data_IF_646787337776
#
_entry.id   IF_646787337776
#
_cell.length_a   1.000
_cell.length_b   1.000
_cell.length_c   1.000
_cell.angle_alpha   90.00
_cell.angle_beta   90.00
_cell.angle_gamma   90.00
#
_symmetry.space_group_name_H-M   'P 1'
#
loop_
_entity.id
_entity.type
_entity.pdbx_description
1 polymer ?
#
# COMPACT_ATOMS: atom_id res chain seq x y z
N UNK A 1 -25.59 7.53 7.70
CA UNK A 1 -24.24 8.36 7.83
C UNK A 1 -23.74 7.54 7.06
N UNK A 2 -23.24 7.67 5.75
CA UNK A 2 -21.51 7.01 5.40
C UNK A 2 -20.83 8.55 4.89
N UNK A 3 -20.01 8.40 6.19
CA UNK A 3 -18.98 9.14 6.54
C UNK A 3 -17.66 9.27 5.42
N UNK A 4 -17.73 9.03 4.40
CA UNK A 4 -16.88 8.11 3.31
C UNK A 4 -16.81 9.50 2.23
N UNK A 5 -15.23 10.00 1.71
CA UNK A 5 -14.74 10.86 1.67
C UNK A 5 -14.01 10.77 0.88
N UNK A 6 -13.05 11.12 -0.36
CA UNK A 6 -11.46 10.94 -1.26
C UNK A 6 -10.84 12.39 -0.47
N UNK A 7 -9.64 11.58 -0.11
CA UNK A 7 -8.82 13.15 0.25
C UNK A 7 -7.24 12.54 -0.60
N UNK A 8 -5.95 13.43 -1.14
CA UNK A 8 -4.75 13.30 -1.44
C UNK A 8 -3.86 13.63 -0.13
N UNK A 9 -2.87 12.78 0.25
CA UNK A 9 -1.71 13.39 1.50
C UNK A 9 -0.97 13.52 0.73
N UNK A 10 0.30 14.47 1.35
CA UNK A 10 1.71 14.42 1.31
C UNK A 10 2.31 13.41 1.92
N UNK A 11 3.70 13.16 1.45
CA UNK A 11 4.37 12.12 1.95
C UNK A 11 4.52 11.74 3.60
N UNK A 12 4.76 12.90 3.97
CA UNK A 12 5.13 13.30 5.60
C UNK A 12 3.81 13.48 6.13
N UNK A 13 2.53 13.96 5.55
CA UNK A 13 1.63 14.16 6.19
C UNK A 13 1.14 15.64 5.48
N UNK A 14 -0.29 15.74 5.56
CA UNK A 14 -0.98 17.23 5.20
C UNK A 14 -1.79 16.87 4.34
N UNK A 15 -3.16 17.26 4.25
CA UNK A 15 -3.95 17.22 2.80
C UNK A 15 -3.61 18.15 1.79
N UNK A 16 -3.82 17.79 0.97
CA UNK A 16 -3.19 18.81 -0.64
C UNK A 16 -4.61 18.62 -1.49
N UNK A 17 -5.50 17.56 -1.45
CA UNK A 17 -6.95 17.87 -2.37
C UNK A 17 -8.03 16.96 -1.60
N UNK A 18 -9.25 17.25 -1.94
CA UNK A 18 -9.92 16.54 -0.65
C UNK A 18 -10.53 17.53 0.59
N UNK A 19 -11.70 17.45 1.28
CA UNK A 19 -12.74 16.34 1.60
C UNK A 19 -13.85 16.41 1.20
N UNK A 20 -14.17 15.74 -0.15
CA UNK A 20 -15.16 15.63 -0.56
C UNK A 20 -15.88 14.54 -0.14
N UNK A 21 -17.12 15.28 0.69
CA UNK A 21 -18.37 13.96 1.00
C UNK A 21 -19.26 14.12 0.08
N UNK A 22 -19.78 12.91 0.03
CA UNK A 22 -21.30 12.96 -0.82
C UNK A 22 -21.53 12.99 -2.07
N UNK A 23 -20.46 13.59 -2.81
CA UNK A 23 -20.52 14.52 -4.35
C UNK A 23 -19.41 14.01 -4.91
N UNK A 24 -20.34 14.08 -6.23
CA UNK A 24 -19.19 13.11 -7.49
C UNK A 24 -18.85 14.91 -8.06
N UNK A 25 -17.50 14.62 -7.62
CA UNK A 25 -16.11 15.31 -8.39
C UNK A 25 -15.29 14.75 -8.69
N UNK A 26 -14.70 15.69 -9.80
CA UNK A 26 -12.95 15.70 -10.37
C UNK A 26 -12.20 16.12 -9.23
N UNK A 27 -11.41 15.24 -8.56
CA UNK A 27 -10.31 15.37 -7.64
C UNK A 27 -8.64 15.40 -8.30
N UNK A 28 -7.94 16.19 -8.27
CA UNK A 28 -6.96 16.65 -9.11
C UNK A 28 -5.92 17.33 -8.00
N UNK A 29 -4.62 16.30 -8.12
CA UNK A 29 -3.28 17.39 -7.61
C UNK A 29 -2.28 17.10 -8.43
N UNK A 30 -1.58 18.21 -8.13
CA UNK A 30 0.03 18.25 -8.69
C UNK A 30 0.75 17.18 -7.39
N UNK A 31 1.57 16.11 -8.33
CA UNK A 31 2.29 15.75 -7.32
C UNK A 31 3.61 15.73 -7.69
N UNK A 32 4.43 15.96 -6.37
CA UNK A 32 6.01 16.57 -6.56
C UNK A 32 6.59 14.72 -6.21
N UNK A 33 7.32 14.29 -6.71
CA UNK A 33 7.70 12.97 -6.22
C UNK A 33 9.05 12.79 -5.61
N UNK A 34 9.31 13.99 -5.40
CA UNK A 34 10.73 13.84 -5.04
C UNK A 34 10.78 14.27 -2.72
N UNK A 35 9.18 14.74 -2.56
CA UNK A 35 8.53 14.70 -1.53
C UNK A 35 8.83 13.20 -0.86
N UNK A 36 8.82 11.98 -1.53
CA UNK A 36 8.57 11.13 -1.14
C UNK A 36 10.04 10.52 -0.38
N UNK A 37 11.26 11.00 -1.12
CA UNK A 37 12.24 10.96 -0.97
C UNK A 37 13.13 11.60 0.27
N UNK A 38 12.34 12.71 0.63
CA UNK A 38 12.30 13.91 1.87
C UNK A 38 11.88 13.51 3.10
N UNK A 39 10.31 12.67 2.77
CA UNK A 39 9.74 12.07 3.61
C UNK A 39 10.57 10.94 4.90
N UNK A 40 10.83 10.14 3.51
CA UNK A 40 11.91 8.96 4.07
C UNK A 40 12.60 8.82 4.77
N UNK A 41 13.43 10.13 3.93
CA UNK A 41 14.82 10.56 4.98
C UNK A 41 14.06 10.63 6.63
N UNK A 42 13.57 11.38 7.23
CA UNK A 42 12.91 11.46 8.16
C UNK A 42 12.37 10.44 8.88
N UNK A 43 12.04 9.48 8.37
CA UNK A 43 11.76 8.35 8.90
C UNK A 43 11.63 7.08 7.71
N UNK A 44 12.45 6.32 7.90
CA UNK A 44 13.06 4.86 6.69
C UNK A 44 12.60 3.48 7.73
N UNK A 45 11.48 3.15 8.18
CA UNK A 45 10.91 1.94 8.67
C UNK A 45 11.68 0.61 8.25
N UNK A 46 11.80 0.88 7.21
CA UNK A 46 12.48 -0.69 6.22
C UNK A 46 14.13 -0.71 6.43
N UNK A 47 14.03 0.77 6.70
CA UNK A 47 16.15 0.87 6.44
C UNK A 47 16.08 1.09 7.56
N UNK A 48 16.97 2.47 7.71
CA UNK A 48 17.62 2.93 9.32
C UNK A 48 16.79 1.92 10.57
N UNK A 49 15.50 2.10 10.53
CA UNK A 49 15.13 1.77 11.77
C UNK A 49 14.86 0.42 11.69
N UNK A 50 15.27 -0.75 10.76
CA UNK A 50 14.66 -2.25 10.89
C UNK A 50 15.56 -2.55 11.72
N UNK A 51 14.74 -3.59 12.66
CA UNK A 51 15.11 -4.35 13.82
C UNK A 51 14.75 -5.74 13.36
N UNK A 52 15.53 -6.41 12.45
CA UNK A 52 15.54 -8.15 11.74
C UNK A 52 15.94 -9.34 12.92
N UNK A 53 16.22 -8.84 13.79
CA UNK A 53 16.36 -9.76 15.16
C UNK A 53 15.46 -9.39 15.55
N UNK A 54 14.23 -8.55 15.42
CA UNK A 54 12.96 -8.67 16.55
C UNK A 54 12.08 -8.86 15.51
N UNK A 55 11.95 -8.12 14.35
CA UNK A 55 10.66 -8.35 13.65
C UNK A 55 11.23 -8.82 12.19
N UNK A 56 10.78 -9.45 12.09
CA UNK A 56 10.94 -10.42 10.95
C UNK A 56 9.85 -10.58 9.51
N UNK A 57 9.73 -10.40 8.01
CA UNK A 57 8.62 -10.73 7.70
C UNK A 57 8.95 -10.91 6.31
N UNK A 58 8.20 -12.07 5.69
CA UNK A 58 8.54 -12.31 4.33
C UNK A 58 7.14 -12.61 3.54
N UNK A 59 7.08 -12.69 2.64
CA UNK A 59 6.39 -12.94 1.15
C UNK A 59 6.60 -13.77 0.58
N UNK A 60 5.48 -14.88 0.93
CA UNK A 60 5.75 -16.47 -0.50
C UNK A 60 5.19 -15.26 -2.11
N UNK A 61 5.12 -15.24 -2.94
CA UNK A 61 4.92 -14.55 -3.81
C UNK A 61 4.99 -15.51 -5.24
N UNK A 62 4.47 -17.06 -4.59
CA UNK A 62 4.66 -18.13 -5.85
C UNK A 62 2.72 -18.10 -5.92
N UNK A 63 2.64 -18.35 -7.64
CA UNK A 63 1.07 -18.31 -7.82
C UNK A 63 0.86 -19.57 -7.46
N UNK A 64 -0.29 -19.52 -6.47
CA UNK A 64 -0.94 -20.33 -5.78
C UNK A 64 -1.88 -21.06 -6.41
N UNK A 65 -2.24 -22.10 -6.87
CA UNK A 65 -3.55 -22.45 -7.79
C UNK A 65 -4.74 -22.84 -6.98
N UNK A 66 -6.22 -22.39 -7.03
CA UNK A 66 -7.13 -22.04 -5.84
C UNK A 66 -7.46 -24.17 -5.33
N UNK A 67 -7.28 -24.79 -6.54
CA UNK A 67 -8.13 -26.76 -6.49
C UNK A 67 -6.67 -27.16 -7.86
N UNK A 68 -6.13 -28.19 -6.78
CA UNK A 68 -5.48 -29.48 -8.27
C UNK A 68 -6.79 -30.47 -7.98
N UNK A 69 -7.08 -31.07 -8.91
CA UNK A 69 -7.73 -32.47 -9.12
C UNK A 69 -6.61 -33.27 -9.41
N UNK A 70 -6.49 -34.53 -8.70
CA UNK A 70 -6.14 -35.50 -8.77
C UNK A 70 -6.85 -36.49 -9.56
N UNK A 71 -6.65 -37.40 -10.42
CA UNK A 71 -7.31 -39.08 -10.69
C UNK A 71 -6.43 -40.22 -10.40
N UNK A 72 -6.99 -41.08 -10.63
CA UNK A 72 -6.75 -42.05 -10.24
C UNK A 72 -5.30 -42.68 -10.88
N UNK A 73 -5.39 -42.12 -12.07
CA UNK A 73 -4.14 -42.43 -12.99
C UNK A 73 -2.82 -41.58 -13.04
N UNK A 74 -3.16 -40.61 -12.22
CA UNK A 74 -1.95 -39.65 -12.20
C UNK A 74 -1.13 -39.97 -10.98
N UNK A 75 -1.05 -40.80 -10.89
CA UNK A 75 0.42 -41.71 -9.89
C UNK A 75 0.61 -43.11 -10.10
N UNK A 76 0.39 -43.57 -11.25
CA UNK A 76 1.29 -44.57 -12.24
C UNK A 76 2.42 -43.99 -12.71
#
# INVERSE_FOLDING_TARGET
MNDWGFFVVKPFGGVIAGLLHEEQEFLSAKIETEESAKSRKTLDVSGHYIRPEIFYFEVDRRSMVSVTFWDVGDFE
#
